data_IF_126995343412
#
_entry.id   IF_126995343412
#
_cell.length_a   1.000
_cell.length_b   1.000
_cell.length_c   1.000
_cell.angle_alpha   90.00
_cell.angle_beta   90.00
_cell.angle_gamma   90.00
#
_symmetry.space_group_name_H-M   'P 1'
#
loop_
_entity.id
_entity.type
_entity.pdbx_description
1 polymer ?
#
# COMPACT_ATOMS: atom_id res chain seq x y z
N UNK A 1 0.56 20.94 -1.88
CA UNK A 1 0.13 19.62 -1.95
C UNK A 1 1.00 18.51 -2.20
N UNK A 2 0.72 17.53 -1.49
CA UNK A 2 1.37 16.41 -1.69
C UNK A 2 1.48 15.05 -2.95
N UNK A 3 1.70 15.01 -3.49
CA UNK A 3 1.92 14.07 -4.99
C UNK A 3 2.16 12.59 -5.25
N UNK A 4 1.57 11.98 -5.73
CA UNK A 4 1.69 10.23 -5.38
C UNK A 4 3.11 10.15 -5.89
N UNK A 5 3.79 10.69 -6.99
CA UNK A 5 5.38 10.08 -7.30
C UNK A 5 6.31 10.65 -6.23
N UNK A 6 5.92 11.92 -5.06
CA UNK A 6 6.68 12.25 -3.74
C UNK A 6 6.69 10.58 -3.38
N UNK A 7 5.54 10.21 -3.07
CA UNK A 7 5.32 9.37 -2.10
C UNK A 7 6.06 7.87 -2.17
N UNK A 8 6.13 7.50 -3.81
CA UNK A 8 6.80 6.80 -4.09
C UNK A 8 8.30 6.89 -3.86
N UNK A 9 8.56 8.13 -4.54
CA UNK A 9 10.45 8.55 -4.17
C UNK A 9 10.41 8.17 -2.55
N UNK A 10 9.65 8.59 -1.36
CA UNK A 10 9.90 8.11 -0.31
C UNK A 10 9.64 6.91 0.46
N UNK A 11 9.07 6.36 -0.41
CA UNK A 11 8.76 4.76 0.46
C UNK A 11 10.44 4.23 -0.26
N UNK A 12 10.91 4.36 -1.48
CA UNK A 12 11.56 3.41 -2.14
C UNK A 12 13.21 4.13 -1.23
N UNK A 13 12.99 5.30 -0.76
CA UNK A 13 13.95 5.73 -0.06
C UNK A 13 14.33 4.99 1.64
N UNK A 14 13.12 5.39 1.92
CA UNK A 14 13.01 4.58 3.21
C UNK A 14 13.14 3.31 3.20
N UNK A 15 12.84 2.69 2.94
CA UNK A 15 13.12 1.29 2.30
C UNK A 15 14.42 0.76 2.23
N UNK A 16 15.18 1.77 1.16
CA UNK A 16 16.39 1.44 0.85
C UNK A 16 17.06 1.69 2.23
N UNK A 17 17.44 2.52 2.25
CA UNK A 17 17.93 3.62 3.48
C UNK A 17 19.51 4.35 2.93
N UNK A 18 19.27 4.46 1.41
CA UNK A 18 19.80 4.57 0.70
C UNK A 18 19.52 5.13 -0.76
N UNK A 19 20.12 6.20 -1.16
CA UNK A 19 19.42 7.23 -2.53
C UNK A 19 19.70 6.90 -3.09
N UNK A 20 21.06 5.94 -3.68
CA UNK A 20 21.71 5.69 -4.46
C UNK A 20 20.73 4.08 -5.14
N UNK A 21 20.71 3.44 -4.15
CA UNK A 21 19.58 2.33 -4.52
C UNK A 21 18.37 2.48 -4.68
N UNK A 22 17.66 3.36 -4.12
CA UNK A 22 16.28 3.88 -4.37
C UNK A 22 16.65 4.27 -5.84
N UNK A 23 16.95 4.93 -6.01
CA UNK A 23 17.36 5.90 -7.36
C UNK A 23 17.21 4.51 -8.45
N UNK A 24 17.86 4.00 -8.44
CA UNK A 24 18.10 2.88 -9.48
C UNK A 24 17.18 2.14 -9.44
N UNK A 25 16.11 1.43 -8.00
CA UNK A 25 14.98 1.08 -8.39
C UNK A 25 13.76 1.60 -9.38
N UNK A 26 13.88 2.90 -8.68
CA UNK A 26 12.84 3.94 -9.44
C UNK A 26 13.09 4.03 -10.91
N UNK A 27 14.20 3.78 -11.37
CA UNK A 27 14.71 3.75 -13.14
C UNK A 27 14.89 5.77 -12.88
N UNK A 28 15.65 6.02 -12.18
CA UNK A 28 15.74 7.45 -12.24
C UNK A 28 17.35 8.18 -11.30
N UNK A 29 17.97 8.65 -11.72
CA UNK A 29 19.26 9.10 -11.38
C UNK A 29 18.94 10.09 -9.41
N UNK A 30 19.91 10.07 -8.84
CA UNK A 30 19.96 10.45 -6.87
C UNK A 30 19.31 12.01 -7.24
N UNK A 31 19.54 12.88 -8.31
CA UNK A 31 19.16 14.37 -8.08
C UNK A 31 17.92 15.02 -7.76
N UNK A 32 17.31 14.21 -8.77
CA UNK A 32 15.82 14.34 -9.03
C UNK A 32 15.17 13.63 -7.82
N UNK A 33 15.56 12.18 -7.53
CA UNK A 33 15.02 11.94 -6.37
C UNK A 33 14.73 12.40 -4.92
N UNK A 34 16.07 13.10 -5.06
CA UNK A 34 16.33 14.06 -3.50
C UNK A 34 15.23 15.18 -3.43
N UNK A 35 15.08 15.70 -4.83
CA UNK A 35 14.66 16.80 -4.91
C UNK A 35 12.65 16.56 -4.67
N UNK A 36 12.62 15.49 -5.33
CA UNK A 36 10.95 14.92 -4.59
C UNK A 36 11.10 14.66 -2.62
N UNK A 37 12.19 14.17 -2.86
CA UNK A 37 11.57 14.66 -1.19
C UNK A 37 12.24 15.52 -0.36
N UNK A 38 12.71 16.25 -1.21
CA UNK A 38 12.93 17.79 -0.71
C UNK A 38 11.86 18.65 -0.40
N UNK A 39 10.79 18.17 -1.59
CA UNK A 39 9.69 19.13 -1.66
C UNK A 39 8.12 18.35 -1.05
N UNK A 40 8.38 17.04 -0.97
CA UNK A 40 7.63 16.06 -0.11
C UNK A 40 7.87 17.14 1.24
N UNK A 41 9.09 16.54 2.02
CA UNK A 41 9.52 17.23 3.50
C UNK A 41 8.62 18.90 3.68
N UNK A 42 8.99 20.02 2.35
CA UNK A 42 8.95 21.00 2.69
C UNK A 42 7.39 21.09 2.48
N UNK A 43 6.52 20.56 1.65
CA UNK A 43 5.25 20.39 1.61
C UNK A 43 4.43 19.97 2.90
N UNK A 44 5.08 19.23 4.09
CA UNK A 44 5.07 18.63 5.10
C UNK A 44 5.18 19.51 6.46
N UNK A 45 5.96 20.64 5.92
CA UNK A 45 6.94 21.06 7.09
C UNK A 45 7.44 20.92 8.03
N UNK A 46 8.01 19.27 7.83
CA UNK A 46 8.81 18.21 8.79
C UNK A 46 9.44 17.69 7.61
N UNK A 47 10.92 17.03 8.34
CA UNK A 47 11.53 16.67 7.97
C UNK A 47 11.33 14.57 8.05
N UNK A 48 11.04 13.99 7.10
CA UNK A 48 10.95 12.58 7.53
C UNK A 48 12.17 11.60 7.17
N UNK A 49 13.32 12.17 6.95
CA UNK A 49 14.65 11.34 6.73
C UNK A 49 15.74 12.68 7.51
N UNK A 50 16.42 11.70 8.67
CA UNK A 50 17.41 12.10 8.68
C UNK A 50 19.37 11.45 7.84
N UNK A 51 19.47 12.79 7.41
CA UNK A 51 20.37 12.61 6.59
C UNK A 51 22.19 12.84 6.83
N UNK A 52 22.68 12.20 7.16
CA UNK A 52 24.44 12.11 7.44
C UNK A 52 25.08 12.12 6.28
N UNK A 53 26.59 12.29 6.07
CA UNK A 53 27.07 11.96 5.07
C UNK A 53 27.58 10.27 4.84
N UNK A 54 26.97 9.46 5.59
CA UNK A 54 27.80 8.23 5.97
C UNK A 54 26.46 7.37 6.05
N UNK A 55 25.14 8.16 6.68
CA UNK A 55 23.56 6.97 6.77
C UNK A 55 22.41 8.20 6.25
N UNK A 56 21.45 7.64 5.98
CA UNK A 56 19.78 7.74 5.87
C UNK A 56 19.13 7.14 6.73
N UNK A 57 17.96 7.99 7.78
CA UNK A 57 17.43 7.30 8.77
C UNK A 57 16.54 7.86 8.61
N UNK A 58 15.29 7.34 9.06
CA UNK A 58 13.50 7.48 9.36
C UNK A 58 13.36 8.51 10.65
N UNK A 59 12.71 9.82 10.35
CA UNK A 59 12.49 10.33 11.64
C UNK A 59 11.26 9.70 12.56
N UNK A 60 11.24 9.91 13.34
CA UNK A 60 9.86 9.28 14.25
C UNK A 60 8.67 9.72 13.31
N UNK A 61 8.55 10.80 12.72
CA UNK A 61 7.95 11.44 11.45
C UNK A 61 7.57 10.61 10.18
N UNK A 62 9.02 10.28 9.98
CA UNK A 62 9.20 9.40 8.54
C UNK A 62 8.63 7.77 9.01
N UNK A 63 8.77 7.13 10.26
CA UNK A 63 8.24 5.87 10.03
C UNK A 63 6.70 5.88 10.11
N UNK A 64 6.03 6.96 10.79
CA UNK A 64 5.04 7.08 10.91
C UNK A 64 4.06 7.07 9.75
N UNK A 65 4.95 7.86 9.03
CA UNK A 65 4.54 9.04 7.38
C UNK A 65 4.89 7.49 6.57
N UNK A 66 5.60 6.91 6.51
CA UNK A 66 6.09 5.31 5.61
C UNK A 66 4.58 4.38 5.81
N UNK A 67 4.23 4.29 7.02
CA UNK A 67 2.65 3.52 6.70
C UNK A 67 1.70 4.34 6.16
N UNK A 68 1.49 5.49 6.27
CA UNK A 68 0.31 6.51 5.32
C UNK A 68 0.58 6.54 3.99
N UNK A 69 1.87 6.36 3.73
CA UNK A 69 2.19 6.34 2.39
C UNK A 69 2.00 5.01 1.52
N UNK A 70 2.55 4.42 2.17
CA UNK A 70 2.32 2.93 1.55
C UNK A 70 0.46 2.52 1.48
N UNK A 71 -0.17 3.08 2.30
CA UNK A 71 -1.40 2.99 2.18
C UNK A 71 -2.21 3.89 1.03
N UNK A 72 -1.49 4.73 0.87
CA UNK A 72 -2.23 6.07 -0.15
C UNK A 72 -1.57 5.05 -1.47
N UNK A 73 -0.83 4.96 -1.60
CA UNK A 73 0.01 4.37 -3.37
C UNK A 73 -0.69 2.83 -3.65
N UNK A 74 -1.14 2.11 -2.22
CA UNK A 74 -1.80 0.77 -2.76
C UNK A 74 -3.32 1.40 -3.01
N UNK A 75 -4.08 2.19 -2.33
CA UNK A 75 -5.27 2.54 -2.60
C UNK A 75 -5.35 2.91 -3.36
N UNK A 76 -4.52 4.07 -4.26
CA UNK A 76 -4.85 5.08 -5.64
C UNK A 76 -4.75 3.25 -6.49
N UNK A 77 -3.50 2.73 -6.59
CA UNK A 77 -3.24 1.37 -7.61
C UNK A 77 -5.00 0.53 -7.73
N UNK A 78 -5.26 0.18 -6.32
CA UNK A 78 -6.55 -0.26 -6.36
C UNK A 78 -7.87 0.38 -7.47
N UNK A 79 -7.90 1.93 -6.97
CA UNK A 79 -8.66 2.72 -7.39
C UNK A 79 -8.27 3.03 -9.12
N UNK A 80 -7.64 2.86 -9.56
CA UNK A 80 -7.01 2.18 -11.52
C UNK A 80 -7.68 1.47 -11.98
N UNK A 81 -7.47 0.27 -10.94
CA UNK A 81 -7.67 -1.29 -11.22
C UNK A 81 -9.13 -1.06 -11.28
N UNK A 82 -9.72 -0.67 -10.49
CA UNK A 82 -10.89 -0.25 -10.71
C UNK A 82 -11.82 -0.11 -11.43
N UNK A 83 -11.17 1.08 -11.71
CA UNK A 83 -12.17 1.79 -12.94
C UNK A 83 -11.90 1.28 -14.19
N UNK A 84 -10.79 0.86 -14.60
CA UNK A 84 -9.93 -0.25 -15.63
C UNK A 84 -11.07 -1.01 -15.72
N UNK A 85 -11.36 -2.30 -14.78
CA UNK A 85 -12.47 -3.61 -14.80
C UNK A 85 -13.90 -3.12 -15.26
N UNK A 86 -14.37 -1.74 -14.73
CA UNK A 86 -15.48 -1.15 -14.87
C UNK A 86 -15.30 -0.57 -16.37
N UNK A 87 -14.61 -0.39 -16.71
CA UNK A 87 -14.61 -0.04 -18.57
C UNK A 87 -14.37 -0.75 -19.04
N UNK A 88 -13.99 -1.73 -18.78
CA UNK A 88 -13.97 -3.45 -19.67
C UNK A 88 -15.06 -4.13 -19.39
N UNK A 89 -15.70 -4.09 -18.79
CA UNK A 89 -17.10 -4.84 -18.27
C UNK A 89 -16.77 -5.72 -17.49
N UNK A 90 -15.65 -6.28 -16.90
CA UNK A 90 -15.78 -6.92 -15.59
C UNK A 90 -16.03 -6.49 -14.63
N UNK A 91 -16.67 -7.66 -13.86
CA UNK A 91 -17.35 -7.79 -12.63
C UNK A 91 -16.50 -6.86 -11.22
N UNK A 92 -17.16 -6.87 -10.44
CA UNK A 92 -16.40 -6.37 -9.50
C UNK A 92 -15.49 -7.24 -8.68
N UNK A 93 -14.63 -6.65 -7.63
CA UNK A 93 -13.24 -7.38 -6.68
C UNK A 93 -13.93 -6.71 -5.30
N UNK A 94 -14.24 -8.64 -4.12
CA UNK A 94 -13.72 -8.57 -2.88
C UNK A 94 -12.63 -8.56 -1.93
N UNK A 95 -12.09 -7.71 -1.68
CA UNK A 95 -10.81 -8.86 -0.90
C UNK A 95 -11.60 -8.83 0.54
N UNK A 96 -10.94 -9.96 1.01
CA UNK A 96 -11.21 -10.60 2.33
C UNK A 96 -9.97 -10.99 2.82
N UNK A 97 -9.84 -10.22 4.43
CA UNK A 97 -8.58 -10.73 5.51
C UNK A 97 -9.14 -12.03 5.71
N UNK A 98 -8.29 -12.86 6.45
CA UNK A 98 -8.43 -13.81 6.87
C UNK A 98 -8.16 -14.43 7.89
N UNK A 99 -7.48 -15.26 8.99
CA UNK A 99 -6.79 -15.72 9.51
C UNK A 99 -6.57 -17.30 9.73
N UNK A 100 -5.45 -17.56 9.80
CA UNK A 100 -4.63 -18.91 9.49
C UNK A 100 -6.10 -20.22 9.98
N UNK A 101 -6.46 -19.81 11.21
CA UNK A 101 -7.67 -20.52 11.89
C UNK A 101 -8.72 -20.89 10.58
N UNK A 102 -9.38 -19.73 10.04
CA UNK A 102 -10.42 -19.03 9.51
C UNK A 102 -10.06 -20.06 7.52
N UNK A 103 -9.15 -20.58 7.79
CA UNK A 103 -8.59 -20.47 6.06
C UNK A 103 -8.64 -22.69 6.15
N UNK A 104 -8.63 -22.87 7.36
CA UNK A 104 -9.19 -24.55 7.35
C UNK A 104 -10.66 -25.04 6.23
N UNK A 105 -11.61 -24.00 7.20
CA UNK A 105 -12.88 -24.35 6.97
C UNK A 105 -13.64 -23.40 6.49
N UNK A 106 -13.54 -22.32 6.73
CA UNK A 106 -14.97 -21.10 6.68
C UNK A 106 -14.22 -20.62 5.31
N UNK A 107 -12.95 -20.36 4.91
CA UNK A 107 -12.39 -20.07 3.64
C UNK A 107 -12.80 -20.98 2.13
N UNK A 108 -12.63 -22.24 2.38
CA UNK A 108 -12.85 -22.81 1.22
C UNK A 108 -14.82 -22.78 1.08
N UNK A 109 -15.40 -22.96 1.85
CA UNK A 109 -16.57 -22.82 1.90
C UNK A 109 -17.15 -21.89 1.64
N UNK A 110 -16.51 -20.57 1.87
CA UNK A 110 -17.70 -19.40 1.82
C UNK A 110 -16.98 -18.96 0.02
N UNK A 111 -15.67 -19.29 -0.45
CA UNK A 111 -14.94 -19.41 -1.91
C UNK A 111 -15.92 -20.19 -2.79
N UNK A 112 -16.44 -21.36 -2.31
CA UNK A 112 -17.56 -22.51 -3.07
C UNK A 112 -18.68 -21.61 -2.87
N UNK A 113 -19.50 -21.46 -2.25
CA UNK A 113 -20.68 -20.16 -2.44
C UNK A 113 -20.48 -19.34 -2.99
N UNK A 114 -19.57 -18.52 -2.83
CA UNK A 114 -19.32 -17.03 -3.39
C UNK A 114 -19.46 -17.46 -5.07
N UNK A 115 -18.57 -18.71 -5.51
CA UNK A 115 -18.33 -19.25 -6.70
C UNK A 115 -19.68 -19.19 -7.64
N UNK A 116 -20.68 -20.07 -6.88
CA UNK A 116 -22.09 -20.25 -7.55
C UNK A 116 -22.86 -18.89 -7.16
N UNK A 117 -22.73 -18.10 -6.33
CA UNK A 117 -24.09 -17.10 -5.92
C UNK A 117 -23.08 -15.47 -6.89
N UNK A 118 -22.14 -15.97 -7.23
CA UNK A 118 -21.04 -14.36 -7.31
C UNK A 118 -20.42 -14.68 -8.69
N UNK A 119 -20.82 -15.48 -9.90
CA UNK A 119 -19.67 -16.26 -10.58
C UNK A 119 -18.60 -15.09 -10.86
N UNK A 120 -18.97 -13.60 -11.78
CA UNK A 120 -18.45 -12.65 -11.55
C UNK A 120 -17.65 -11.76 -10.73
N UNK A 121 -17.61 -12.49 -9.81
CA UNK A 121 -16.99 -11.26 -8.29
C UNK A 121 -15.35 -12.14 -8.73
N UNK A 122 -14.49 -11.78 -9.00
CA UNK A 122 -13.29 -11.67 -8.43
C UNK A 122 -12.95 -11.22 -6.75
N UNK A 123 -12.61 -12.57 -6.25
CA UNK A 123 -12.58 -13.04 -4.47
C UNK A 123 -10.92 -12.69 -4.27
N UNK A 124 -10.35 -11.92 -3.84
CA UNK A 124 -8.55 -11.63 -3.48
C UNK A 124 -8.85 -11.78 -2.02
N UNK A 125 -8.34 -12.88 -1.34
CA UNK A 125 -7.74 -13.51 -0.19
C UNK A 125 -6.18 -12.77 -0.15
N UNK A 126 -6.57 -12.19 1.13
CA UNK A 126 -5.15 -12.41 2.26
C UNK A 126 -5.17 -12.38 3.27
N UNK A 127 -4.28 -13.38 3.63
CA UNK A 127 -3.89 -13.88 5.21
C UNK A 127 -2.96 -12.63 5.95
N UNK A 128 -3.77 -12.16 7.12
CA UNK A 128 -3.70 -10.95 8.37
C UNK A 128 -3.59 -11.54 9.79
N UNK A 129 -3.75 -11.05 10.45
CA UNK A 129 -3.62 -11.44 12.18
C UNK A 129 -4.98 -10.13 12.30
N UNK A 130 -5.42 -10.47 13.33
CA UNK A 130 -7.19 -9.88 13.85
C UNK A 130 -6.64 -8.48 14.09
N UNK A 131 -5.60 -7.77 14.37
CA UNK A 131 -5.09 -6.63 14.77
C UNK A 131 -5.02 -5.95 13.32
N UNK A 132 -4.31 -6.40 12.49
CA UNK A 132 -3.93 -5.69 11.10
C UNK A 132 -5.36 -6.03 10.54
N UNK A 133 -6.19 -6.77 10.50
CA UNK A 133 -7.64 -6.71 9.34
C UNK A 133 -8.30 -5.52 9.77
N UNK A 134 -8.84 -5.65 11.20
CA UNK A 134 -8.96 -3.86 11.86
C UNK A 134 -8.59 -2.68 11.11
N UNK A 135 -7.83 -2.89 11.33
CA UNK A 135 -6.96 -1.36 10.56
C UNK A 135 -6.84 -1.27 9.19
N UNK A 136 -7.10 -2.09 8.36
CA UNK A 136 -6.92 -2.47 7.29
C UNK A 136 -8.98 -2.13 6.71
N UNK A 137 -9.56 -2.81 7.02
CA UNK A 137 -10.78 -2.24 7.12
C UNK A 137 -11.53 -1.00 7.65
N UNK A 138 -10.64 -0.22 8.43
CA UNK A 138 -11.00 1.05 8.75
C UNK A 138 -10.52 1.97 7.65
N UNK A 139 -9.56 1.30 6.86
CA UNK A 139 -8.14 2.32 5.40
C UNK A 139 -8.84 1.83 4.08
N UNK A 140 -10.30 0.77 4.35
CA UNK A 140 -10.81 0.82 3.30
C UNK A 140 -9.85 -0.67 2.07
N UNK A 141 -8.82 -1.45 2.84
CA UNK A 141 -7.79 -2.33 2.54
C UNK A 141 -8.38 -3.48 2.27
N UNK A 142 -9.42 -3.80 3.04
CA UNK A 142 -10.19 -5.04 3.02
C UNK A 142 -11.91 -4.63 2.62
N UNK A 143 -12.47 -5.07 2.18
CA UNK A 143 -13.79 -4.88 2.36
C UNK A 143 -14.59 -6.08 3.01
N UNK A 144 -14.18 -6.98 3.87
CA UNK A 144 -14.29 -7.49 4.84
C UNK A 144 -13.40 -8.90 5.44
N UNK A 145 -13.39 -9.17 6.24
CA UNK A 145 -12.61 -9.89 7.40
C UNK A 145 -12.93 -10.44 8.02
N UNK A 146 -11.99 -11.75 8.38
CA UNK A 146 -12.68 -12.96 9.48
C UNK A 146 -11.50 -12.79 10.71
N UNK A 147 -12.19 -12.48 11.95
CA UNK A 147 -11.04 -11.78 12.92
C UNK A 147 -11.08 -12.47 14.47
#
# INVERSE_FOLDING_TARGET
>A
MIELHQLRCFVAVAEELHFGRAAKRLFMTQPPLSRQIQLLEHALGIALLERSSRQVRLTAAGERFLRDARHILEFSARAEQAAQRVAHGGAGRITLGFTAVSAYRMIPMLLAHAAHALPDIDVELREMVSTVQVDALASRMLDAGFV
#
